data_IF_208280498252
#
_entry.id   IF_208280498252
#
_cell.length_a   1.000
_cell.length_b   1.000
_cell.length_c   1.000
_cell.angle_alpha   90.00
_cell.angle_beta   90.00
_cell.angle_gamma   90.00
#
_symmetry.space_group_name_H-M   'P 1'
#
loop_
_entity.id
_entity.type
_entity.pdbx_description
1 polymer ?
#
# COMPACT_ATOMS: atom_id res chain seq x y z
N UNK A 1 -4.99 5.51 -13.54
CA UNK A 1 -4.81 4.61 -12.22
C UNK A 1 -3.62 4.94 -11.82
N UNK A 2 -3.43 5.35 -10.64
CA UNK A 2 -2.37 5.60 -9.50
C UNK A 2 -2.29 4.52 -8.36
N UNK A 3 -3.98 4.48 -7.70
CA UNK A 3 -3.97 3.76 -6.57
C UNK A 3 -4.01 2.41 -6.89
N UNK A 4 -3.89 1.55 -6.37
CA UNK A 4 -3.74 -0.03 -6.54
C UNK A 4 -4.11 -1.06 -5.40
N UNK A 5 -5.01 -1.74 -5.06
CA UNK A 5 -4.75 -2.85 -3.88
C UNK A 5 -4.77 -4.24 -4.72
N UNK A 6 -4.73 -5.10 -3.36
CA UNK A 6 -4.60 -6.28 -3.68
C UNK A 6 -5.57 -6.77 -2.69
N UNK A 7 -5.86 -8.38 -3.07
CA UNK A 7 -7.27 -8.81 -2.28
C UNK A 7 -6.93 -9.04 -1.11
N UNK A 8 -7.73 -8.87 -0.49
CA UNK A 8 -7.77 -9.33 1.25
C UNK A 8 -7.25 -10.14 1.91
N UNK A 9 -6.51 -11.18 1.52
CA UNK A 9 -6.17 -12.59 1.70
C UNK A 9 -4.88 -12.04 2.71
N UNK A 10 -4.65 -10.96 3.37
CA UNK A 10 -3.37 -11.59 4.78
C UNK A 10 -3.81 -11.68 6.15
N UNK A 11 -3.77 -12.60 6.52
CA UNK A 11 -4.27 -13.12 7.88
C UNK A 11 -3.35 -11.73 9.10
N UNK A 12 -4.19 -10.88 9.91
CA UNK A 12 -3.82 -10.62 10.99
C UNK A 12 -4.92 -9.72 12.11
N UNK A 13 -4.77 -9.81 13.50
CA UNK A 13 -5.57 -9.35 14.04
C UNK A 13 -6.80 -9.72 14.26
N UNK A 14 -7.25 -10.61 13.79
CA UNK A 14 -8.45 -11.73 13.15
C UNK A 14 -9.18 -11.28 12.59
N UNK A 15 -8.49 -10.49 11.42
CA UNK A 15 -9.65 -10.44 10.05
C UNK A 15 -7.92 -10.33 9.33
N UNK A 16 -8.93 -10.14 7.72
CA UNK A 16 -8.27 -10.04 6.35
C UNK A 16 -7.84 -9.31 6.65
N UNK A 17 -6.70 -8.51 5.42
CA UNK A 17 -6.16 -7.25 5.29
C UNK A 17 -5.56 -7.50 3.49
N UNK A 18 -5.75 -6.22 2.99
CA UNK A 18 -5.10 -5.31 1.87
C UNK A 18 -4.23 -4.72 1.53
N UNK A 19 -3.59 -4.22 0.82
CA UNK A 19 -2.25 -3.72 1.00
C UNK A 19 -2.52 -2.58 -0.02
N UNK A 20 -2.56 -1.44 0.35
CA UNK A 20 -3.04 -0.12 -0.33
C UNK A 20 -1.10 0.46 -1.02
N UNK A 21 -1.29 0.96 -2.43
CA UNK A 21 -0.51 1.49 -2.94
C UNK A 21 -0.65 2.52 -3.97
N UNK A 22 0.59 3.79 -4.03
CA UNK A 22 0.47 4.83 -4.82
C UNK A 22 1.52 4.11 -5.41
N UNK A 23 1.62 4.40 -7.44
CA UNK A 23 2.62 4.26 -8.00
C UNK A 23 3.12 5.55 -7.96
N UNK A 24 2.91 6.80 -8.03
CA UNK A 24 3.31 7.96 -8.09
C UNK A 24 3.87 8.34 -6.35
N UNK A 25 3.53 8.74 -5.47
CA UNK A 25 4.18 9.16 -4.28
C UNK A 25 3.43 8.24 -3.14
N UNK A 26 4.44 8.46 -1.96
CA UNK A 26 3.45 8.46 -0.58
C UNK A 26 2.91 9.46 -0.42
N UNK A 27 2.95 10.91 -0.86
CA UNK A 27 1.90 12.33 -0.56
C UNK A 27 0.67 11.61 -0.89
N UNK A 28 0.64 10.81 -2.17
CA UNK A 28 -0.70 10.48 -2.75
C UNK A 28 -0.97 9.59 -1.87
N UNK A 29 -0.55 8.47 -1.77
CA UNK A 29 -1.11 7.54 -1.03
C UNK A 29 -1.88 8.26 0.49
N UNK A 30 -0.88 8.94 0.92
CA UNK A 30 -1.50 9.38 2.82
C UNK A 30 -2.66 9.96 2.17
N UNK A 31 -2.79 10.77 1.53
CA UNK A 31 -4.04 11.40 1.12
C UNK A 31 -5.05 10.31 0.82
N UNK A 32 -5.02 9.99 -0.43
CA UNK A 32 -6.11 8.59 -0.64
C UNK A 32 -6.61 8.46 0.73
N UNK A 33 -5.57 7.93 1.27
CA UNK A 33 -5.73 6.97 2.90
C UNK A 33 -6.53 7.86 4.01
N UNK A 34 -6.52 9.28 4.24
CA UNK A 34 -7.22 9.86 4.64
C UNK A 34 -8.17 9.97 4.55
N UNK A 35 -8.62 9.99 3.06
CA UNK A 35 -10.23 10.14 2.76
C UNK A 35 -11.04 8.92 2.85
N UNK A 36 -9.97 7.69 2.60
CA UNK A 36 -10.53 6.42 2.55
C UNK A 36 -11.12 6.14 4.42
N UNK A 37 -10.55 7.56 5.41
CA UNK A 37 -10.99 6.75 6.73
C UNK A 37 -9.50 5.67 7.63
N UNK A 38 -8.51 5.70 6.73
CA UNK A 38 -7.84 4.40 7.23
C UNK A 38 -6.46 5.70 8.35
N UNK A 39 -5.86 5.45 9.13
CA UNK A 39 -5.87 6.12 10.23
C UNK A 39 -3.58 5.85 10.00
N UNK A 40 -3.29 7.37 10.49
CA UNK A 40 -1.81 7.17 10.06
C UNK A 40 -0.88 6.28 10.28
N UNK A 41 -1.36 5.19 11.75
CA UNK A 41 -0.74 3.85 12.17
C UNK A 41 -0.63 2.72 11.08
N UNK A 42 -1.90 2.60 10.11
CA UNK A 42 -2.02 1.72 9.13
C UNK A 42 -0.98 1.99 8.30
N UNK A 43 -0.24 2.82 7.98
CA UNK A 43 0.89 3.24 6.93
C UNK A 43 2.26 2.10 7.38
N UNK A 44 2.69 1.57 6.08
CA UNK A 44 4.02 0.08 6.97
C UNK A 44 5.02 0.36 5.72
N UNK A 45 5.41 1.51 5.99
CA UNK A 45 6.70 1.74 5.26
C UNK A 45 6.51 2.38 3.72
N UNK A 46 5.88 1.46 3.27
CA UNK A 46 5.24 1.57 1.20
C UNK A 46 4.24 1.44 1.40
N UNK A 47 3.06 0.99 1.82
CA UNK A 47 2.03 0.78 1.51
C UNK A 47 0.66 0.74 3.08
N UNK A 48 0.00 0.89 2.65
CA UNK A 48 -0.96 0.73 3.84
C UNK A 48 -2.08 -0.30 3.93
N UNK A 49 -1.92 -0.94 5.27
CA UNK A 49 -2.76 -2.04 5.47
C UNK A 49 -4.09 -1.77 5.39
N UNK A 50 -5.16 -2.24 5.10
CA UNK A 50 -6.31 -1.98 4.65
C UNK A 50 -7.86 -3.08 4.80
N UNK A 51 -8.21 -2.93 6.14
CA UNK A 51 -9.12 -4.41 6.49
C UNK A 51 -10.05 -4.22 5.44
N UNK A 52 -10.64 -6.09 5.40
CA UNK A 52 -11.39 -6.06 4.16
C UNK A 52 -12.98 -5.52 4.19
N UNK A 53 -13.24 -5.16 5.30
CA UNK A 53 -14.48 -4.25 5.56
C UNK A 53 -14.14 -3.44 4.84
N UNK A 54 -13.51 -2.66 3.95
CA UNK A 54 -13.02 -1.25 3.47
C UNK A 54 -12.93 -1.59 2.13
N UNK A 55 -12.27 -2.89 1.68
CA UNK A 55 -12.00 -2.97 0.66
C UNK A 55 -13.15 -2.49 -0.62
N UNK A 56 -14.56 -2.87 -0.61
CA UNK A 56 -15.24 -2.20 -1.43
C UNK A 56 -14.96 -0.12 -1.68
N UNK A 57 -14.60 0.28 -0.79
CA UNK A 57 -14.86 1.30 -0.22
C UNK A 57 -13.76 1.77 -0.48
N UNK A 58 -12.53 0.93 -1.15
CA UNK A 58 -11.24 2.00 -1.80
C UNK A 58 -11.42 1.34 -3.10
N UNK A 59 -11.91 0.53 -3.65
CA UNK A 59 -11.96 0.04 -5.23
C UNK A 59 -12.90 0.95 -5.52
N UNK A 60 -14.17 1.82 -5.11
CA UNK A 60 -15.11 2.66 -5.26
C UNK A 60 -14.26 4.29 -5.40
N UNK A 61 -13.31 4.77 -4.05
CA UNK A 61 -12.93 5.69 -4.95
C UNK A 61 -11.56 5.27 -5.39
N UNK A 62 -11.59 4.66 -6.30
CA UNK A 62 -10.59 4.70 -7.37
C UNK A 62 -9.18 3.76 -7.44
N UNK A 63 -9.25 3.18 -6.35
CA UNK A 63 -8.06 2.13 -6.57
C UNK A 63 -8.13 0.88 -7.45
N UNK A 64 -7.30 0.28 -8.18
CA UNK A 64 -7.52 -0.90 -9.41
C UNK A 64 -6.84 -2.02 -8.43
N UNK A 65 -7.70 -2.62 -8.54
CA UNK A 65 -7.28 -3.85 -8.49
C UNK A 65 -6.62 -4.91 -8.73
N UNK A 66 -5.70 -5.15 -7.95
CA UNK A 66 -3.86 -6.16 -8.87
C UNK A 66 -4.06 -7.47 -7.87
N UNK A 67 -3.03 -8.39 -8.39
CA UNK A 67 -2.88 -9.03 -7.40
C UNK A 67 -1.69 -8.52 -6.88
N UNK A 68 -1.61 -9.59 -5.43
CA UNK A 68 0.30 -8.96 -4.31
C UNK A 68 0.86 -8.85 -5.28
N UNK A 69 1.13 -10.18 -6.65
CA UNK A 69 2.63 -9.84 -7.20
C UNK A 69 2.61 -8.74 -8.08
N UNK A 70 1.32 -8.08 -8.58
CA UNK A 70 1.53 -6.74 -9.39
C UNK A 70 1.61 -6.02 -8.48
N UNK A 71 0.88 -5.52 -7.27
CA UNK A 71 1.39 -4.75 -6.48
C UNK A 71 2.62 -4.43 -6.40
N UNK A 72 3.48 -5.44 -6.35
CA UNK A 72 4.83 -5.57 -5.39
C UNK A 72 5.79 -4.84 -6.75
N UNK A 73 5.56 -5.40 -8.02
CA UNK A 73 6.01 -5.01 -8.99
C UNK A 73 5.93 -3.62 -9.81
N UNK A 74 4.52 -2.89 -9.58
CA UNK A 74 4.08 -1.44 -9.43
C UNK A 74 4.79 -0.58 -8.48
N UNK A 75 4.97 -1.34 -7.26
CA UNK A 75 5.86 -0.39 -5.85
C UNK A 75 7.09 0.18 -6.36
N UNK A 76 7.82 -1.41 -6.92
CA UNK A 76 9.09 -1.63 -7.27
C UNK A 76 9.74 -0.63 -8.41
N UNK A 77 8.67 -0.87 -9.36
CA UNK A 77 9.08 0.15 -10.70
C UNK A 77 8.89 1.55 -9.86
N UNK A 78 8.08 1.76 -9.58
CA UNK A 78 7.72 3.23 -9.46
C UNK A 78 8.67 3.93 -7.76
N UNK A 79 10.06 3.15 -7.81
CA UNK A 79 10.85 3.07 -6.92
C UNK A 79 10.80 3.62 -5.54
N UNK A 80 9.32 3.03 -5.07
CA UNK A 80 8.66 3.27 -3.97
C UNK A 80 8.97 2.48 -2.94
N UNK A 81 9.44 1.10 -3.98
CA UNK A 81 9.28 0.01 -2.02
C UNK A 81 10.22 0.23 -1.19
N UNK A 82 9.81 -0.15 -0.24
CA UNK A 82 10.47 -0.49 1.11
C UNK A 82 10.47 -1.72 1.81
N UNK A 83 11.26 -2.84 1.53
CA UNK A 83 11.21 -4.24 1.68
C UNK A 83 11.35 -4.20 3.57
N UNK A 84 10.10 -4.62 3.96
CA UNK A 84 10.58 -4.94 5.08
C UNK A 84 11.95 -5.59 6.19
N UNK A 85 11.95 -5.46 7.35
CA UNK A 85 13.18 -6.27 7.93
C UNK A 85 14.68 -5.27 7.32
N UNK A 86 14.55 -4.67 5.99
CA UNK A 86 16.33 -3.94 5.64
C UNK A 86 15.97 -2.77 6.05
N UNK A 87 16.98 -2.60 6.81
CA UNK A 87 17.59 -1.37 6.61
C UNK A 87 17.73 -0.50 5.68
N UNK A 88 17.69 0.53 5.79
CA UNK A 88 17.78 1.51 4.41
C UNK A 88 19.57 1.22 3.86
N UNK A 89 19.51 1.42 3.00
CA UNK A 89 21.00 1.24 2.14
C UNK A 89 21.93 2.67 2.59
N UNK A 90 23.64 2.76 3.01
CA UNK A 90 23.61 3.41 3.19
C UNK A 90 23.82 4.08 2.17
N UNK A 91 24.16 5.47 2.29
CA UNK A 91 25.17 6.83 1.62
C UNK A 91 25.60 5.66 0.72
N UNK A 92 26.20 6.14 -0.50
CA UNK A 92 27.02 5.17 -1.52
C UNK A 92 28.61 6.10 -1.02
N UNK A 93 29.74 5.35 -1.47
CA UNK A 93 30.73 6.24 -0.79
C UNK A 93 31.22 6.72 -1.87
N UNK A 94 32.14 7.97 -1.48
CA UNK A 94 32.64 8.93 -2.26
C UNK A 94 33.93 7.90 -2.52
#
# INVERSE_FOLDING_TARGET
VTLYIDPPTWPGHGRMWSHLISDVSFAELHAFAADLGAPPRAFDGDHYDIPSVRYADAVRAGAAEVSSRELVRLLTCAGLRRPKGRPAPPPHPR
#
